data_IF_361365324765
#
_entry.id   IF_361365324765
#
_cell.length_a   1.000
_cell.length_b   1.000
_cell.length_c   1.000
_cell.angle_alpha   90.00
_cell.angle_beta   90.00
_cell.angle_gamma   90.00
#
_symmetry.space_group_name_H-M   'P 1'
#
loop_
_entity.id
_entity.type
_entity.pdbx_description
1 polymer ?
#
# COMPACT_ATOMS: atom_id res chain seq x y z
N UNK A 1 45.85 -46.23 43.90
CA UNK A 1 44.41 -46.75 44.13
C UNK A 1 43.79 -45.99 43.27
N UNK A 2 43.34 -46.99 42.15
CA UNK A 2 42.59 -46.93 41.06
C UNK A 2 41.05 -46.30 41.54
N UNK A 3 40.42 -45.49 40.82
CA UNK A 3 38.93 -45.47 41.17
C UNK A 3 38.16 -45.21 39.81
N UNK A 4 37.81 -46.13 39.38
CA UNK A 4 36.90 -46.41 37.95
C UNK A 4 35.58 -45.41 38.12
N UNK A 5 35.47 -44.54 37.27
CA UNK A 5 34.05 -43.90 36.80
C UNK A 5 33.53 -44.53 35.98
N UNK A 6 32.28 -45.12 36.66
CA UNK A 6 31.24 -45.53 35.46
C UNK A 6 30.30 -44.64 34.45
N UNK A 7 29.96 -45.28 33.06
CA UNK A 7 29.15 -44.59 32.11
C UNK A 7 28.10 -43.94 32.93
N UNK A 8 27.48 -42.67 32.45
CA UNK A 8 26.53 -42.13 32.85
C UNK A 8 25.54 -42.27 31.15
N UNK A 9 24.38 -42.59 31.45
CA UNK A 9 23.92 -42.46 30.49
C UNK A 9 22.81 -41.33 29.91
N UNK A 10 23.43 -40.89 28.53
CA UNK A 10 22.53 -39.50 27.81
C UNK A 10 21.51 -39.95 27.67
N UNK A 11 20.17 -39.71 28.57
CA UNK A 11 18.55 -39.53 28.36
C UNK A 11 18.87 -38.26 26.70
N UNK A 12 18.27 -39.19 25.66
CA UNK A 12 17.89 -38.68 24.38
C UNK A 12 16.56 -37.31 24.68
N UNK A 13 16.78 -36.61 24.79
CA UNK A 13 15.96 -35.49 24.59
C UNK A 13 15.06 -35.43 23.47
N UNK A 14 14.17 -36.04 23.15
CA UNK A 14 13.30 -36.21 21.75
C UNK A 14 12.85 -34.72 21.24
N UNK A 15 13.62 -34.25 20.54
CA UNK A 15 13.22 -32.62 19.81
C UNK A 15 11.77 -32.85 18.79
N UNK A 16 10.79 -32.70 19.69
CA UNK A 16 9.72 -32.26 18.87
C UNK A 16 9.99 -31.77 17.87
N UNK A 17 10.04 -32.02 16.47
CA UNK A 17 9.78 -31.31 15.26
C UNK A 17 8.48 -30.86 14.91
N UNK A 18 8.21 -29.60 15.56
CA UNK A 18 7.52 -28.50 15.14
C UNK A 18 7.31 -28.75 13.29
N UNK A 19 6.60 -29.86 12.61
CA UNK A 19 6.74 -29.76 11.14
C UNK A 19 6.01 -28.41 11.02
N UNK A 20 6.92 -27.57 10.29
CA UNK A 20 7.06 -26.45 9.56
C UNK A 20 5.86 -27.25 8.15
N UNK A 21 4.90 -26.81 8.32
CA UNK A 21 4.00 -26.88 7.15
C UNK A 21 4.48 -26.07 5.79
N UNK A 22 4.80 -26.92 4.63
CA UNK A 22 5.40 -25.85 3.87
C UNK A 22 3.72 -25.29 3.18
N UNK A 23 3.90 -24.17 3.74
CA UNK A 23 2.91 -23.20 3.16
C UNK A 23 3.77 -23.20 1.05
N UNK A 24 2.55 -23.85 0.39
CA UNK A 24 3.04 -24.24 -1.14
C UNK A 24 3.72 -23.05 -1.45
N UNK A 25 4.80 -23.06 -2.14
CA UNK A 25 5.53 -22.24 -2.84
C UNK A 25 4.52 -21.32 -3.60
N UNK A 26 5.02 -19.84 -3.37
CA UNK A 26 4.84 -18.76 -3.75
C UNK A 26 4.91 -18.95 -5.15
N UNK A 27 3.79 -18.76 -5.94
CA UNK A 27 3.58 -18.65 -7.66
C UNK A 27 3.93 -17.29 -8.09
N UNK A 28 4.94 -16.30 -7.45
CA UNK A 28 5.04 -14.78 -8.17
C UNK A 28 4.92 -14.63 -9.50
N UNK A 29 5.44 -15.69 -10.14
CA UNK A 29 5.56 -15.58 -11.89
C UNK A 29 4.33 -15.20 -12.63
N UNK A 30 2.61 -15.44 -12.15
CA UNK A 30 1.42 -15.64 -12.17
C UNK A 30 0.99 -14.15 -12.13
N UNK A 31 1.26 -13.86 -11.05
CA UNK A 31 0.99 -11.99 -10.63
C UNK A 31 2.08 -11.35 -10.95
N UNK A 32 3.18 -11.62 -11.68
CA UNK A 32 3.60 -10.77 -12.56
C UNK A 32 3.72 -9.93 -13.44
N UNK A 33 3.95 -8.68 -14.00
CA UNK A 33 3.93 -7.79 -14.47
C UNK A 33 5.03 -7.00 -15.08
N UNK A 34 5.64 -7.86 -15.79
CA UNK A 34 7.28 -7.31 -16.24
C UNK A 34 7.50 -6.53 -17.27
N UNK A 35 5.94 -5.83 -18.04
CA UNK A 35 6.24 -5.30 -18.63
C UNK A 35 6.28 -3.65 -18.75
N UNK A 36 6.92 -3.06 -18.38
CA UNK A 36 6.78 -1.62 -18.03
C UNK A 36 6.44 -0.81 -18.87
N UNK A 37 5.55 0.35 -19.18
CA UNK A 37 5.24 0.91 -20.16
C UNK A 37 6.31 2.00 -20.70
N UNK A 38 7.26 2.31 -19.07
CA UNK A 38 8.67 2.83 -19.67
C UNK A 38 8.21 4.55 -19.85
N UNK A 39 7.34 5.05 -19.28
CA UNK A 39 6.63 6.51 -19.23
C UNK A 39 5.95 6.55 -18.17
N UNK A 40 5.73 8.13 -17.32
CA UNK A 40 4.84 8.05 -16.75
C UNK A 40 3.68 7.95 -17.46
N UNK A 41 2.27 7.70 -16.49
CA UNK A 41 0.87 8.06 -17.41
C UNK A 41 0.38 9.12 -16.13
N UNK A 42 0.72 9.85 -15.20
CA UNK A 42 0.07 10.72 -14.63
C UNK A 42 1.87 11.05 -13.71
N UNK A 43 1.67 12.43 -14.16
CA UNK A 43 2.48 13.51 -13.15
C UNK A 43 2.62 14.54 -13.35
N UNK A 44 2.92 15.25 -12.06
CA UNK A 44 2.51 17.12 -11.51
C UNK A 44 2.13 17.85 -12.88
N UNK A 45 1.31 18.98 -12.17
CA UNK A 45 1.38 19.51 -13.19
C UNK A 45 2.97 21.08 -13.39
N UNK A 46 3.37 20.97 -12.31
CA UNK A 46 4.28 21.51 -12.81
C UNK A 46 4.14 23.13 -12.11
N UNK A 47 2.61 23.57 -12.16
CA UNK A 47 2.11 24.82 -12.14
C UNK A 47 1.68 25.08 -10.80
N UNK A 48 2.68 26.24 -10.28
CA UNK A 48 2.48 26.84 -9.00
C UNK A 48 1.13 27.43 -8.52
N UNK A 49 0.86 26.92 -7.68
CA UNK A 49 -0.85 27.15 -6.72
C UNK A 49 -1.68 26.10 -7.20
N UNK A 50 -1.08 24.80 -7.99
CA UNK A 50 -1.93 23.70 -8.47
C UNK A 50 -2.11 22.97 -6.81
N UNK A 51 -3.11 21.97 -6.80
CA UNK A 51 -2.79 20.99 -6.26
C UNK A 51 -1.34 19.92 -6.22
N UNK A 52 -1.15 19.98 -7.29
CA UNK A 52 -0.66 18.50 -7.84
C UNK A 52 0.92 19.34 -8.07
N UNK A 53 1.11 20.78 -8.15
CA UNK A 53 2.34 21.39 -8.64
C UNK A 53 4.07 20.84 -8.31
N UNK A 54 4.01 20.13 -7.14
CA UNK A 54 5.46 19.30 -7.05
C UNK A 54 5.38 17.95 -7.38
N UNK A 55 4.13 17.25 -6.91
CA UNK A 55 4.26 15.36 -7.38
C UNK A 55 3.01 15.11 -7.22
N UNK A 56 2.65 13.95 -7.86
CA UNK A 56 2.17 13.13 -7.28
C UNK A 56 2.16 11.89 -6.92
N UNK A 57 1.49 10.50 -6.45
CA UNK A 57 1.27 10.01 -5.88
C UNK A 57 0.52 8.70 -5.77
N UNK A 58 0.45 7.56 -5.10
CA UNK A 58 0.02 6.64 -4.36
C UNK A 58 -1.17 6.56 -5.30
N UNK A 59 -0.82 5.72 -6.44
CA UNK A 59 -2.55 5.53 -7.14
C UNK A 59 -3.27 4.81 -6.67
N UNK A 60 -4.30 4.59 -6.45
CA UNK A 60 -5.46 3.47 -6.53
C UNK A 60 -6.35 3.75 -7.38
N UNK A 61 -6.62 2.49 -8.76
CA UNK A 61 -7.34 2.32 -9.76
C UNK A 61 -8.08 1.30 -9.62
N UNK A 62 -9.24 2.13 -10.16
CA UNK A 62 -10.61 0.75 -9.59
C UNK A 62 -11.62 1.62 -11.16
N UNK A 63 -12.95 0.66 -11.14
CA UNK A 63 -14.23 1.11 -12.34
C UNK A 63 -14.42 1.30 -12.12
N UNK A 64 -15.62 2.50 -12.49
CA UNK A 64 -16.97 2.50 -12.54
C UNK A 64 -17.89 2.86 -13.54
N UNK A 65 -18.65 2.91 -14.06
CA UNK A 65 -19.70 2.87 -15.30
C UNK A 65 -18.97 2.68 -16.38
N UNK A 66 -18.47 1.92 -16.57
CA UNK A 66 -17.98 1.64 -17.47
C UNK A 66 -16.22 2.15 -18.02
N UNK A 67 -15.77 3.44 -17.08
CA UNK A 67 -14.45 3.87 -17.33
C UNK A 67 -13.88 3.06 -16.02
N UNK A 68 -12.02 3.37 -16.41
CA UNK A 68 -11.56 3.48 -14.97
C UNK A 68 -11.04 5.02 -14.63
N UNK A 69 -11.42 4.82 -12.99
CA UNK A 69 -10.55 6.16 -12.54
C UNK A 69 -9.52 5.87 -11.60
N UNK A 70 -9.00 6.67 -11.63
CA UNK A 70 -7.53 6.56 -10.41
C UNK A 70 -8.10 7.71 -9.55
N UNK A 71 -7.40 7.22 -8.06
CA UNK A 71 -7.61 8.86 -7.14
C UNK A 71 -6.14 8.56 -6.84
N UNK A 72 -5.27 9.43 -6.70
CA UNK A 72 -3.87 10.04 -6.51
C UNK A 72 -3.79 11.04 -6.00
N UNK A 73 -2.81 10.91 -4.54
CA UNK A 73 -2.06 11.81 -3.75
C UNK A 73 -1.12 12.65 -4.80
N UNK A 74 -1.20 14.45 -4.19
CA UNK A 74 -1.02 15.23 -4.58
C UNK A 74 -0.53 16.18 -3.59
N UNK A 75 0.58 16.81 -4.07
CA UNK A 75 1.58 17.65 -3.17
C UNK A 75 2.11 18.99 -4.05
N UNK A 76 1.19 19.86 -2.94
CA UNK A 76 1.93 21.41 -3.46
C UNK A 76 2.90 22.07 -2.81
N UNK A 77 3.82 21.06 -1.91
CA UNK A 77 4.42 21.81 -0.44
C UNK A 77 3.99 22.21 0.61
N UNK A 78 2.68 22.56 0.65
CA UNK A 78 1.99 22.43 1.95
C UNK A 78 1.63 20.64 2.87
N UNK A 79 1.08 20.02 2.03
CA UNK A 79 0.91 18.80 2.22
C UNK A 79 0.00 18.42 1.50
N UNK A 80 -0.82 16.75 1.48
CA UNK A 80 -1.63 16.35 0.46
C UNK A 80 -3.16 16.67 0.56
N UNK A 81 -3.44 16.39 -0.76
CA UNK A 81 -4.55 16.52 -1.01
C UNK A 81 -5.01 15.68 -2.13
N UNK A 82 -5.86 15.11 -2.73
CA UNK A 82 -6.49 14.00 -3.52
C UNK A 82 -6.79 14.22 -4.57
N UNK A 83 -5.96 14.13 -5.83
CA UNK A 83 -7.44 13.93 -6.70
C UNK A 83 -7.72 12.57 -7.74
N UNK A 84 -7.96 13.49 -8.63
CA UNK A 84 -9.33 12.42 -9.53
C UNK A 84 -8.68 12.37 -10.80
N UNK A 85 -8.64 11.07 -11.46
CA UNK A 85 -8.16 11.25 -12.97
C UNK A 85 -9.15 10.11 -13.39
N UNK A 86 -9.14 10.42 -14.64
CA UNK A 86 -10.28 9.02 -15.44
C UNK A 86 -9.75 8.47 -16.91
N UNK A 87 -9.83 7.38 -17.07
CA UNK A 87 -8.95 6.71 -18.89
C UNK A 87 -10.37 5.47 -19.07
N UNK A 88 -10.24 5.80 -20.16
CA UNK A 88 -10.99 4.74 -21.35
C UNK A 88 -10.24 3.47 -21.51
N UNK A 89 -8.60 3.12 -21.31
CA UNK A 89 -7.48 2.18 -21.76
C UNK A 89 -6.09 1.81 -20.95
N UNK A 90 -6.69 2.36 -19.46
CA UNK A 90 -5.37 2.29 -18.14
C UNK A 90 -3.98 2.72 -18.86
N UNK A 91 -3.97 3.79 -19.67
CA UNK A 91 -2.78 3.87 -20.22
C UNK A 91 -3.16 6.11 -20.22
N UNK A 92 -3.96 6.34 -21.26
CA UNK A 92 -4.23 7.92 -21.06
C UNK A 92 -5.23 8.35 -19.92
N UNK A 93 -4.42 8.99 -19.34
CA UNK A 93 -5.75 9.53 -17.99
C UNK A 93 -5.46 10.89 -18.48
N UNK A 94 -6.82 11.62 -18.00
CA UNK A 94 -7.01 12.89 -17.68
C UNK A 94 -7.56 13.11 -16.09
N UNK A 95 -6.89 14.23 -15.45
CA UNK A 95 -7.14 14.45 -14.19
C UNK A 95 -8.41 15.37 -14.68
N UNK A 96 -9.14 15.16 -13.43
CA UNK A 96 -10.62 15.53 -13.68
C UNK A 96 -10.81 16.61 -12.34
N UNK A 97 -9.65 16.53 -11.38
CA UNK A 97 -9.30 17.47 -10.34
C UNK A 97 -9.41 16.95 -8.74
N UNK A 98 -9.58 17.91 -7.88
CA UNK A 98 -9.48 17.97 -6.57
C UNK A 98 -10.63 16.81 -5.81
N UNK A 99 -10.98 15.80 -5.30
CA UNK A 99 -11.72 15.37 -4.78
C UNK A 99 -12.11 15.48 -3.46
N UNK A 100 -10.96 15.72 -2.56
CA UNK A 100 -10.78 15.33 -1.29
C UNK A 100 -9.72 16.47 -0.74
N UNK A 101 -10.34 17.78 0.08
CA UNK A 101 -9.37 18.77 0.08
C UNK A 101 -8.74 19.20 1.84
N UNK A 102 -7.68 19.57 1.85
CA UNK A 102 -7.44 19.88 3.57
C UNK A 102 -8.38 21.07 3.56
N UNK A 103 -8.67 21.05 5.10
CA UNK A 103 -9.69 21.97 5.50
C UNK A 103 -9.14 22.67 6.32
N UNK A 104 -8.08 24.46 6.35
CA UNK A 104 -7.83 25.01 7.12
C UNK A 104 -8.36 25.08 8.69
N UNK A 105 -9.99 24.88 9.15
CA UNK A 105 -10.78 24.73 10.15
C UNK A 105 -10.42 23.83 10.57
N UNK A 106 -10.32 22.79 9.88
CA UNK A 106 -10.00 21.26 10.93
C UNK A 106 -9.20 20.83 11.59
N UNK A 107 -9.13 21.00 12.31
CA UNK A 107 -7.84 20.10 13.35
C UNK A 107 -6.99 19.32 12.81
N UNK A 108 -7.83 18.12 12.01
CA UNK A 108 -7.25 16.73 11.88
C UNK A 108 -6.82 17.01 9.99
N UNK A 109 -7.95 17.92 9.04
CA UNK A 109 -7.54 18.14 8.04
C UNK A 109 -7.27 18.91 7.13
N UNK A 110 -6.39 19.83 8.50
CA UNK A 110 -5.62 21.04 8.34
C UNK A 110 -4.73 21.23 7.32
N UNK A 111 -3.67 19.95 7.19
CA UNK A 111 -2.37 20.31 6.40
C UNK A 111 -2.16 18.72 5.02
N UNK A 112 -3.31 17.94 6.01
CA UNK A 112 -3.06 16.49 4.82
C UNK A 112 -3.86 15.86 4.67
N UNK A 113 -4.65 15.44 4.03
CA UNK A 113 -5.82 14.60 3.96
C UNK A 113 -5.53 13.61 2.68
N UNK A 114 -5.42 12.33 2.46
CA UNK A 114 -5.09 11.36 1.39
C UNK A 114 -6.19 10.06 1.21
N UNK A 115 -6.97 9.98 0.22
CA UNK A 115 -7.99 8.98 0.28
C UNK A 115 -6.80 7.69 -0.26
N UNK A 116 -6.54 6.84 0.32
CA UNK A 116 -5.72 5.70 -0.49
C UNK A 116 -6.52 4.83 -0.79
N UNK A 117 -8.12 4.69 -0.78
CA UNK A 117 -8.81 3.51 -1.28
C UNK A 117 -10.48 3.64 -1.28
N UNK A 118 -10.71 2.97 -1.89
CA UNK A 118 -12.32 3.06 -1.87
C UNK A 118 -12.81 1.58 -1.54
N UNK A 119 -13.36 1.14 -1.42
CA UNK A 119 -14.42 -0.31 -1.42
C UNK A 119 -14.61 -0.79 -2.45
N UNK A 120 -13.98 -1.77 -3.17
CA UNK A 120 -14.08 -2.58 -4.40
C UNK A 120 -14.21 -3.99 -4.44
N UNK A 121 -14.58 -4.44 -5.49
CA UNK A 121 -14.20 -6.02 -5.40
C UNK A 121 -12.91 -6.06 -5.83
N UNK A 122 -12.65 -6.68 -5.13
CA UNK A 122 -10.85 -7.37 -4.25
C UNK A 122 -10.70 -8.60 -5.44
N UNK A 123 -11.33 -9.12 -6.17
CA UNK A 123 -10.76 -10.44 -6.57
C UNK A 123 -9.63 -9.76 -7.55
N UNK A 124 -8.43 -10.51 -7.79
CA UNK A 124 -7.42 -10.07 -8.88
C UNK A 124 -7.27 -10.38 -10.29
N UNK A 125 -8.54 -10.85 -10.53
CA UNK A 125 -8.87 -10.59 -12.09
C UNK A 125 -10.14 -9.83 -12.28
N UNK A 126 -10.93 -9.08 -11.37
CA UNK A 126 -11.50 -8.18 -11.31
C UNK A 126 -11.13 -6.65 -11.95
N UNK A 127 -11.95 -6.16 -12.40
CA UNK A 127 -11.61 -4.60 -12.65
C UNK A 127 -11.51 -3.76 -11.77
N UNK A 128 -12.16 -4.19 -10.60
CA UNK A 128 -12.14 -3.29 -9.64
C UNK A 128 -13.24 -2.31 -9.34
N UNK A 129 -14.18 -3.24 -9.34
CA UNK A 129 -15.53 -2.33 -10.18
C UNK A 129 -16.24 -1.73 -8.31
N UNK A 130 -16.35 -0.73 -8.22
CA UNK A 130 -16.47 -0.25 -6.94
C UNK A 130 -18.31 -0.90 -6.02
N UNK A 131 -17.85 -1.16 -4.91
CA UNK A 131 -19.16 -1.55 -4.09
C UNK A 131 -19.95 -0.66 -3.39
N UNK A 132 -20.79 -0.06 -3.85
CA UNK A 132 -21.67 1.07 -2.61
C UNK A 132 -22.51 0.62 -1.48
N UNK A 133 -22.23 1.16 -0.55
CA UNK A 133 -22.89 0.65 0.99
C UNK A 133 -23.79 1.40 1.62
N UNK A 134 -25.08 1.32 2.05
CA UNK A 134 -25.95 1.52 1.68
C UNK A 134 -26.01 3.09 1.09
N UNK A 135 -25.94 3.27 -0.42
CA UNK A 135 -26.09 4.28 -1.34
C UNK A 135 -24.96 5.32 -1.67
N UNK A 136 -23.49 4.55 -0.66
CA UNK A 136 -22.47 5.75 -0.47
C UNK A 136 -21.69 4.60 -1.26
N UNK A 137 -20.37 5.35 -1.40
CA UNK A 137 -18.69 4.71 -1.83
C UNK A 137 -18.34 4.98 -0.20
N UNK A 138 -17.49 4.16 -0.09
CA UNK A 138 -16.90 4.06 1.22
C UNK A 138 -15.31 4.23 0.79
N UNK A 139 -14.83 5.03 1.55
CA UNK A 139 -13.31 5.40 1.06
C UNK A 139 -12.70 4.90 2.57
N UNK A 140 -10.98 5.17 2.23
CA UNK A 140 -10.33 5.21 3.41
C UNK A 140 -9.32 6.34 3.67
N UNK A 141 -8.98 7.26 4.07
CA UNK A 141 -7.72 8.43 3.95
C UNK A 141 -7.44 8.20 5.41
N UNK A 142 -5.54 8.64 5.10
CA UNK A 142 -5.15 9.39 6.28
C UNK A 142 -4.84 10.71 5.49
N UNK A 143 -4.08 11.12 7.47
CA UNK A 143 -3.87 12.43 7.42
C UNK A 143 -2.70 12.73 8.50
N UNK A 144 -2.20 13.92 8.22
CA UNK A 144 -0.40 14.05 8.78
C UNK A 144 -1.21 15.04 9.38
N UNK A 145 -0.39 15.29 10.76
CA UNK A 145 -0.59 16.82 11.95
C UNK A 145 -0.19 17.76 11.33
N UNK A 146 0.97 17.66 10.64
CA UNK A 146 1.98 18.99 10.09
C UNK A 146 2.05 19.10 8.94
N UNK A 147 2.29 20.77 8.77
CA UNK A 147 2.36 20.87 7.21
C UNK A 147 3.77 20.39 6.56
N UNK A 148 3.93 19.96 5.33
CA UNK A 148 5.01 19.18 4.84
C UNK A 148 4.81 17.80 4.09
N UNK A 149 6.15 17.33 3.75
CA UNK A 149 5.83 15.61 3.35
C UNK A 149 5.54 14.57 4.18
N UNK A 150 5.18 14.21 4.52
CA UNK A 150 4.20 13.31 5.60
C UNK A 150 5.13 13.65 6.87
N UNK A 151 4.76 14.71 7.47
CA UNK A 151 5.11 15.23 8.82
C UNK A 151 4.46 14.71 9.73
N UNK A 152 5.04 14.39 10.64
CA UNK A 152 4.10 13.90 12.21
C UNK A 152 3.61 12.67 12.29
N UNK A 153 3.29 12.32 13.14
CA UNK A 153 2.28 10.85 13.19
C UNK A 153 0.91 10.82 12.51
N UNK A 154 1.18 10.33 11.89
CA UNK A 154 -0.16 10.29 10.77
C UNK A 154 -1.23 9.07 11.51
N UNK A 155 -2.74 9.47 11.11
CA UNK A 155 -3.49 8.73 11.45
C UNK A 155 -4.70 8.34 10.34
N UNK A 156 -5.86 7.20 10.65
CA UNK A 156 -6.69 6.92 9.00
C UNK A 156 -7.82 7.06 9.99
N UNK A 157 -9.06 7.42 8.60
CA UNK A 157 -9.75 7.44 9.10
C UNK A 157 -11.06 7.21 7.65
N UNK A 158 -12.42 7.03 8.05
CA UNK A 158 -13.39 6.99 6.96
C UNK A 158 -13.90 8.23 6.12
N UNK A 159 -14.27 7.77 4.66
CA UNK A 159 -14.69 9.12 4.03
C UNK A 159 -16.06 8.45 3.71
N UNK A 160 -17.11 9.21 3.41
CA UNK A 160 -18.32 8.84 2.40
C UNK A 160 -18.09 9.34 1.08
N UNK A 161 -18.93 9.01 0.19
CA UNK A 161 -19.08 9.64 -1.02
C UNK A 161 -20.37 9.10 -1.14
N UNK A 162 -21.26 10.16 -2.20
CA UNK A 162 -22.49 9.89 -3.27
C UNK A 162 -21.81 9.88 -4.96
N UNK A 163 -21.34 10.56 -5.00
CA UNK A 163 -20.62 11.22 -6.20
C UNK A 163 -19.19 10.96 -7.06
N UNK A 164 -18.80 10.29 -5.81
CA UNK A 164 -17.08 10.16 -5.94
C UNK A 164 -16.28 11.73 -5.97
N UNK A 165 -17.08 12.42 -5.99
CA UNK A 165 -16.60 14.23 -6.16
C UNK A 165 -16.26 14.90 -4.98
N UNK A 166 -17.44 14.31 -4.13
CA UNK A 166 -17.08 15.26 -2.46
C UNK A 166 -17.26 13.63 -1.66
N UNK A 167 -16.58 14.01 -0.41
CA UNK A 167 -16.26 13.09 0.30
C UNK A 167 -16.28 13.78 1.76
N UNK A 168 -17.13 13.34 2.86
CA UNK A 168 -17.34 13.88 4.13
C UNK A 168 -16.75 12.45 4.85
N UNK A 169 -14.90 13.22 5.14
CA UNK A 169 -14.30 12.76 6.05
C UNK A 169 -14.72 12.61 7.49
N UNK A 170 -15.27 11.35 7.89
CA UNK A 170 -15.39 11.47 9.94
C UNK A 170 -13.99 11.15 10.11
N UNK A 171 -14.34 11.62 11.34
CA UNK A 171 -12.64 11.77 12.61
C UNK A 171 -12.00 10.59 12.24
N UNK A 172 -10.67 10.94 12.62
CA UNK A 172 -10.26 9.26 12.35
C UNK A 172 -10.29 8.40 13.37
N UNK A 173 -10.43 6.84 13.15
CA UNK A 173 -10.54 5.63 13.54
C UNK A 173 -9.47 4.78 14.20
N UNK A 174 -8.34 4.98 13.65
CA UNK A 174 -7.11 4.73 13.90
C UNK A 174 -5.95 5.32 14.26
N UNK A 175 -5.84 5.87 15.70
CA UNK A 175 -4.68 6.85 16.07
C UNK A 175 -3.60 5.56 16.02
N UNK A 176 -2.16 6.03 16.06
CA UNK A 176 -0.79 5.61 16.51
C UNK A 176 -0.94 5.66 18.03
N UNK A 177 -1.26 6.21 19.12
CA UNK A 177 -1.46 7.07 20.33
C UNK A 177 -2.06 5.37 20.84
N UNK A 178 -2.96 4.49 19.87
CA UNK A 178 -3.94 3.48 20.46
C UNK A 178 -3.05 2.27 20.39
N UNK A 179 -2.64 2.13 19.45
CA UNK A 179 -1.23 1.07 18.71
C UNK A 179 0.05 0.66 19.46
N UNK A 180 0.49 -0.67 19.22
CA UNK A 180 1.92 -0.69 20.12
C UNK A 180 2.99 0.17 19.13
N UNK A 181 4.04 -0.06 19.65
CA UNK A 181 5.49 0.74 19.67
C UNK A 181 5.93 0.74 18.67
N UNK A 182 5.43 0.02 17.66
CA UNK A 182 6.02 -0.12 16.04
C UNK A 182 4.94 0.47 15.23
N UNK A 183 4.17 1.09 15.97
CA UNK A 183 2.90 2.20 15.47
C UNK A 183 3.30 3.34 15.84
N UNK A 184 3.94 3.97 16.29
CA UNK A 184 3.85 4.83 17.07
C UNK A 184 4.31 6.03 16.81
N UNK A 185 5.30 5.88 15.11
CA UNK A 185 5.09 7.30 14.43
C UNK A 185 4.35 7.47 13.19
N UNK A 186 3.18 6.76 13.23
CA UNK A 186 2.07 7.24 12.79
C UNK A 186 1.61 6.08 11.57
N UNK A 187 0.05 5.75 11.24
CA UNK A 187 -0.73 4.76 10.30
C UNK A 187 -0.83 5.61 9.40
N UNK A 188 -0.70 5.02 8.13
CA UNK A 188 -1.10 5.55 6.53
C UNK A 188 -1.49 4.62 5.72
N UNK A 189 -1.50 5.01 4.07
CA UNK A 189 -1.33 3.78 3.00
C UNK A 189 -2.58 3.28 3.47
N UNK A 190 -3.85 3.22 4.03
CA UNK A 190 -5.03 1.98 4.32
C UNK A 190 -5.36 2.01 2.77
N UNK A 191 -5.97 0.32 3.00
CA UNK A 191 -6.57 -0.59 2.08
C UNK A 191 -7.95 -1.43 2.80
N UNK A 192 -8.44 -1.03 2.30
CA UNK A 192 -9.85 -1.45 2.52
C UNK A 192 -10.51 -2.75 2.44
N UNK A 193 -10.96 -3.80 2.63
CA UNK A 193 -11.47 -5.07 2.17
C UNK A 193 -12.74 -5.44 2.78
N UNK A 194 -13.67 -5.74 2.42
CA UNK A 194 -14.87 -6.27 3.02
C UNK A 194 -14.82 -8.12 2.33
N UNK A 195 -15.39 -8.69 3.65
CA UNK A 195 -14.96 -9.93 3.47
C UNK A 195 -15.94 -10.53 4.68
N UNK A 196 -16.82 -11.41 4.47
CA UNK A 196 -17.80 -12.34 4.84
C UNK A 196 -18.64 -11.26 6.27
N UNK A 197 -18.94 -10.04 5.65
CA UNK A 197 -19.38 -9.32 6.36
C UNK A 197 -18.63 -8.81 7.70
N UNK A 198 -17.02 -8.63 7.44
CA UNK A 198 -16.34 -8.20 8.28
C UNK A 198 -15.18 -6.96 7.20
N UNK A 199 -15.26 -5.75 7.87
CA UNK A 199 -14.30 -5.14 7.21
C UNK A 199 -12.87 -5.62 7.44
N UNK A 200 -11.83 -5.48 6.59
CA UNK A 200 -10.37 -5.41 6.88
C UNK A 200 -9.78 -4.27 6.19
N UNK A 201 -9.35 -3.81 7.93
CA UNK A 201 -8.70 -2.48 7.03
C UNK A 201 -6.82 -2.31 7.61
N UNK A 202 -6.09 -2.80 6.51
CA UNK A 202 -4.71 -2.67 5.87
C UNK A 202 -4.35 -1.50 6.55
N UNK A 203 -2.96 -1.95 7.10
CA UNK A 203 -2.32 0.01 6.68
C UNK A 203 -0.88 -0.29 7.30
N UNK A 204 0.32 0.45 6.35
CA UNK A 204 1.02 0.99 6.91
C UNK A 204 1.54 0.99 7.82
N UNK A 205 2.45 0.98 8.77
CA UNK A 205 2.85 1.81 10.17
C UNK A 205 4.06 1.72 10.85
N UNK A 206 5.00 3.33 11.00
CA UNK A 206 6.11 3.46 11.39
C UNK A 206 6.32 3.86 12.43
N UNK A 207 7.48 2.87 13.49
CA UNK A 207 7.73 3.11 14.47
C UNK A 207 7.99 4.33 15.02
N UNK A 208 9.11 5.47 14.55
CA UNK A 208 9.05 6.59 15.04
C UNK A 208 8.78 8.37 14.11
N UNK A 209 8.74 8.77 14.37
CA UNK A 209 8.40 10.25 13.33
C UNK A 209 9.61 10.70 12.48
N UNK A 210 10.62 10.25 13.48
CA UNK A 210 11.49 10.92 12.66
C UNK A 210 12.81 9.75 12.32
N UNK A 211 13.70 10.06 11.35
CA UNK A 211 14.68 9.08 10.82
C UNK A 211 15.76 9.18 11.27
N UNK A 212 16.05 7.53 11.63
CA UNK A 212 15.53 6.57 10.71
C UNK A 212 14.31 5.73 11.31
N UNK A 213 13.55 5.35 10.91
CA UNK A 213 12.34 4.62 10.89
C UNK A 213 12.22 3.79 10.41
N UNK A 214 11.40 2.48 11.05
CA UNK A 214 10.83 1.16 10.08
C UNK A 214 9.48 1.56 9.70
N UNK A 215 9.12 0.87 8.48
CA UNK A 215 7.43 0.61 8.03
C UNK A 215 7.20 -0.84 8.09
N UNK A 216 6.09 -1.78 8.59
CA UNK A 216 5.37 -2.32 8.12
C UNK A 216 4.04 -2.59 8.17
N UNK A 217 3.25 -3.27 7.87
CA UNK A 217 2.31 -3.68 7.69
C UNK A 217 1.37 -4.21 8.65
N UNK A 218 -0.07 -4.14 9.31
CA UNK A 218 -0.71 -4.31 9.95
C UNK A 218 -2.08 -4.34 9.47
N UNK A 219 -3.47 -5.02 10.50
CA UNK A 219 -4.48 -4.97 9.63
C UNK A 219 -5.62 -4.98 11.07
N UNK A 220 -6.05 -4.38 11.15
CA UNK A 220 -7.58 -3.85 11.89
C UNK A 220 -8.93 -4.64 11.01
N UNK A 221 -10.01 -5.00 12.09
CA UNK A 221 -10.78 -5.57 11.49
C UNK A 221 -12.45 -4.39 12.64
N UNK A 222 -13.14 -4.41 11.51
CA UNK A 222 -14.46 -3.81 12.16
C UNK A 222 -15.54 -4.72 11.35
N UNK A 223 -16.91 -4.35 12.33
CA UNK A 223 -18.55 -5.01 11.91
C UNK A 223 -18.94 -3.50 11.46
N UNK A 224 -18.69 -2.70 12.16
CA UNK A 224 -19.77 -1.21 11.57
C UNK A 224 -18.80 -0.24 11.01
N UNK A 225 -17.44 -0.34 10.91
CA UNK A 225 -17.02 0.68 10.25
C UNK A 225 -16.13 1.54 11.07
N UNK A 226 -16.44 1.73 12.62
CA UNK A 226 -16.28 2.42 13.84
C UNK A 226 -15.23 2.03 14.90
N UNK A 227 -15.86 0.77 15.06
CA UNK A 227 -14.93 0.01 16.08
C UNK A 227 -14.36 -1.05 15.59
N UNK A 228 -12.47 -0.58 15.46
CA UNK A 228 -11.59 -1.19 15.08
C UNK A 228 -10.90 -1.93 15.95
N UNK A 229 -11.02 -3.01 15.56
CA UNK A 229 -9.98 -4.29 16.22
C UNK A 229 -8.81 -4.67 15.71
N UNK A 230 -7.78 -4.24 16.41
CA UNK A 230 -5.91 -4.70 15.70
C UNK A 230 -5.97 -6.22 15.86
N UNK A 231 -5.45 -6.61 14.52
CA UNK A 231 -5.24 -8.19 14.85
C UNK A 231 -4.06 -7.92 16.17
N UNK A 232 -3.98 -9.18 16.86
CA UNK A 232 -3.12 -9.83 17.70
C UNK A 232 -1.44 -9.85 17.12
N UNK A 233 -1.42 -10.68 15.90
CA UNK A 233 -0.43 -11.19 15.15
C UNK A 233 -0.22 -10.15 14.43
N UNK A 234 -0.35 -8.72 14.84
CA UNK A 234 0.23 -8.01 13.99
C UNK A 234 1.52 -7.55 14.47
N UNK A 235 2.64 -7.36 13.34
CA UNK A 235 2.61 -6.60 11.72
C UNK A 235 2.54 -7.99 11.24
N UNK A 236 1.71 -8.13 10.25
CA UNK A 236 1.17 -8.95 9.44
C UNK A 236 2.63 -9.28 7.71
N UNK A 237 2.88 -7.59 7.47
CA UNK A 237 4.25 -8.15 6.58
C UNK A 237 5.11 -7.43 7.54
N UNK A 238 6.21 -7.96 8.33
CA UNK A 238 6.92 -7.57 8.99
C UNK A 238 8.17 -7.62 7.94
N UNK A 239 9.17 -6.06 8.51
CA UNK A 239 10.19 -5.84 7.87
C UNK A 239 11.12 -7.47 7.59
N UNK A 240 11.62 -7.42 6.50
CA UNK A 240 12.93 -8.16 6.41
C UNK A 240 13.77 -8.29 6.98
N UNK A 241 15.08 -9.38 6.87
CA UNK A 241 16.40 -9.54 7.47
C UNK A 241 17.52 -8.50 7.24
N UNK A 242 18.25 -8.27 8.62
CA UNK A 242 19.41 -7.26 7.47
C UNK A 242 19.88 -7.75 5.90
N UNK A 243 19.87 -7.00 5.02
CA UNK A 243 20.56 -7.46 3.75
C UNK A 243 19.35 -7.36 2.72
N UNK A 244 18.11 -7.63 3.28
CA UNK A 244 17.14 -7.83 2.18
C UNK A 244 16.31 -6.73 2.17
N UNK A 245 15.81 -6.89 1.04
CA UNK A 245 15.02 -5.71 -0.16
C UNK A 245 14.19 -5.23 0.86
N UNK A 246 13.63 -5.65 1.72
CA UNK A 246 12.65 -4.82 2.44
C UNK A 246 13.07 -4.62 3.78
N UNK A 247 14.39 -4.91 4.41
CA UNK A 247 14.85 -4.69 5.35
C UNK A 247 13.92 -3.28 6.16
N UNK A 248 13.97 -2.03 5.74
CA UNK A 248 13.70 -0.93 6.51
C UNK A 248 12.19 -0.94 5.62
N UNK A 249 11.57 -0.74 5.19
CA UNK A 249 10.24 -0.94 4.80
C UNK A 249 9.62 -2.78 3.68
N UNK A 250 8.24 -2.43 4.89
CA UNK A 250 7.42 -3.73 4.40
C UNK A 250 5.69 -2.68 4.34
N UNK A 251 5.79 -2.24 3.18
CA UNK A 251 4.89 -0.91 3.20
C UNK A 251 3.75 -0.89 1.81
N UNK A 252 2.80 -0.47 2.71
CA UNK A 252 1.69 0.55 1.54
C UNK A 252 0.79 -0.95 0.48
N UNK A 253 0.05 -1.27 1.51
CA UNK A 253 -0.56 -2.68 0.84
C UNK A 253 -1.63 -2.80 -0.11
N UNK A 254 -1.61 -3.36 -1.28
CA UNK A 254 -2.85 -3.66 -2.08
C UNK A 254 -3.17 -5.13 -2.06
N UNK A 255 -4.23 -4.83 -0.97
CA UNK A 255 -4.85 -6.43 -1.01
C UNK A 255 -5.98 -7.11 -1.60
N UNK A 256 -5.41 -8.15 -2.80
CA UNK A 256 -6.78 -8.83 -3.70
C UNK A 256 -7.08 -10.03 -3.29
N UNK A 257 -7.99 -10.22 -3.32
CA UNK A 257 -8.30 -12.15 -3.25
C UNK A 257 -8.27 -13.02 -4.91
N UNK A 258 -6.91 -14.08 -5.03
CA UNK A 258 -6.83 -15.09 -5.65
C UNK A 258 -7.07 -16.43 -5.70
N UNK A 259 -8.06 -16.58 -6.42
CA UNK A 259 -9.08 -17.69 -5.91
C UNK A 259 -9.94 -17.98 -4.57
N UNK A 260 -9.21 -18.69 -3.64
CA UNK A 260 -9.26 -19.53 -2.19
C UNK A 260 -7.86 -18.74 -1.76
N UNK A 261 -7.28 -18.01 -2.09
CA UNK A 261 -6.06 -17.29 -1.23
C UNK A 261 -6.32 -15.77 -1.98
N UNK A 262 -5.60 -14.96 -1.00
CA UNK A 262 -5.04 -13.56 -0.73
C UNK A 262 -3.52 -13.57 -1.26
N UNK A 263 -3.62 -12.05 -2.20
CA UNK A 263 -2.05 -11.88 -2.43
C UNK A 263 -2.26 -10.23 -2.10
N UNK A 264 -1.44 -9.96 -1.26
CA UNK A 264 -0.72 -8.68 -0.40
C UNK A 264 0.25 -8.30 -1.42
N UNK A 265 0.03 -7.06 -2.52
CA UNK A 265 0.85 -6.67 -3.01
C UNK A 265 1.20 -5.08 -1.93
N UNK A 266 3.02 -5.10 -1.84
CA UNK A 266 2.99 -4.11 -0.94
C UNK A 266 4.78 -3.99 -1.71
N UNK A 267 5.12 -2.73 -1.16
CA UNK A 267 6.16 -2.01 -1.24
C UNK A 267 7.42 -2.75 -0.42
N UNK A 268 8.88 -2.99 -0.37
CA UNK A 268 9.92 -2.50 0.31
C UNK A 268 10.98 -1.93 -0.38
N UNK A 269 11.64 -1.20 1.18
CA UNK A 269 12.81 -0.50 0.91
C UNK A 269 13.92 -1.19 1.59
N UNK A 270 15.16 -1.03 0.70
CA UNK A 270 16.59 -1.80 1.22
C UNK A 270 16.79 -0.66 1.96
N UNK A 271 18.29 -0.78 2.93
CA UNK A 271 19.09 -0.21 3.61
C UNK A 271 20.31 0.32 2.57
N UNK A 272 20.40 0.17 1.26
CA UNK A 272 20.56 1.23 -0.45
C UNK A 272 19.53 2.65 -0.71
N UNK A 273 18.25 2.39 0.30
CA UNK A 273 17.13 3.58 -0.17
C UNK A 273 16.67 3.49 -1.13
N UNK A 274 16.95 1.87 -1.77
CA UNK A 274 15.94 1.29 -3.13
C UNK A 274 14.24 1.18 -2.78
N UNK A 275 13.15 1.57 -3.28
CA UNK A 275 12.23 0.78 -3.12
C UNK A 275 11.58 0.44 -4.52
N UNK A 276 11.08 -0.84 -4.16
CA UNK A 276 10.38 -1.96 -5.40
C UNK A 276 9.05 -2.36 -4.80
N UNK A 277 8.01 -2.91 -5.89
CA UNK A 277 7.04 -3.86 -5.35
C UNK A 277 7.08 -5.14 -5.36
N UNK A 278 6.63 -5.70 -4.46
CA UNK A 278 6.58 -7.37 -3.80
C UNK A 278 5.39 -7.72 -3.88
N UNK A 279 4.85 -9.40 -3.71
CA UNK A 279 4.01 -10.03 -2.98
C UNK A 279 4.39 -10.43 -1.57
N UNK A 280 3.28 -10.54 -0.70
CA UNK A 280 3.14 -11.95 -0.15
C UNK A 280 1.59 -12.67 -0.26
N UNK A 281 1.94 -13.84 -0.39
CA UNK A 281 0.34 -14.61 -0.17
C UNK A 281 -0.07 -15.17 0.94
N UNK A 282 -1.15 -15.89 1.33
CA UNK A 282 -1.62 -15.97 2.25
C UNK A 282 -3.27 -16.95 2.05
N UNK A 283 -3.61 -18.00 3.33
CA UNK A 283 -4.82 -18.42 2.75
C UNK A 283 -5.99 -17.32 3.70
N UNK A 284 -5.81 -16.27 4.32
CA UNK A 284 -6.90 -15.81 4.62
C UNK A 284 -5.74 -14.03 4.97
N UNK A 285 -6.87 -13.43 5.40
CA UNK A 285 -6.24 -11.37 5.26
C UNK A 285 -5.56 -11.42 6.70
N UNK A 286 -4.77 -12.29 7.29
CA UNK A 286 -4.44 -12.05 8.50
C UNK A 286 -3.05 -12.95 8.04
N UNK A 287 -2.97 -13.79 7.23
CA UNK A 287 -1.56 -14.57 7.44
C UNK A 287 -0.77 -14.17 6.12
N UNK A 288 0.16 -14.05 5.81
CA UNK A 288 0.56 -13.49 4.94
C UNK A 288 2.39 -14.14 4.82
N UNK A 289 2.42 -14.93 3.90
CA UNK A 289 4.22 -15.42 3.40
C UNK A 289 4.44 -14.12 2.76
N UNK A 290 6.02 -13.84 2.85
CA UNK A 290 6.44 -12.82 1.17
C UNK A 290 7.35 -14.07 0.45
N UNK A 291 6.51 -13.61 -0.74
CA UNK A 291 7.24 -14.18 -2.26
C UNK A 291 8.71 -13.74 -2.16
N UNK A 292 9.82 -14.55 -3.00
CA UNK A 292 10.79 -14.00 -3.49
C UNK A 292 10.97 -13.14 -4.25
N UNK A 293 11.96 -12.12 -4.33
CA UNK A 293 11.95 -10.99 -5.45
C UNK A 293 11.19 -10.18 -5.73
N UNK A 294 11.57 -9.05 -6.53
CA UNK A 294 10.35 -8.39 -6.61
C UNK A 294 9.30 -8.57 -7.86
N UNK A 295 8.14 -7.64 -7.51
CA UNK A 295 7.70 -7.59 -9.17
C UNK A 295 7.77 -6.84 -9.93
N UNK A 296 7.79 -5.10 -9.21
CA UNK A 296 8.68 -4.63 -10.52
C UNK A 296 9.79 -4.01 -9.14
N UNK A 297 11.20 -4.08 -9.96
CA UNK A 297 12.56 -3.59 -9.50
C UNK A 297 12.38 -2.09 -10.60
N UNK A 298 13.65 -1.51 -10.01
CA UNK A 298 13.84 -0.17 -10.55
C UNK A 298 14.13 -0.31 -12.06
N UNK A 299 13.89 0.74 -12.47
CA UNK A 299 14.90 0.76 -14.15
C UNK A 299 16.38 1.13 -14.46
N UNK A 300 16.69 1.04 -15.17
CA UNK A 300 17.95 1.75 -15.42
C UNK A 300 18.16 2.92 -15.24
N UNK A 301 19.68 3.39 -15.21
CA UNK A 301 19.83 4.79 -14.98
C UNK A 301 19.25 5.71 -16.05
N UNK A 302 18.38 6.50 -15.63
CA UNK A 302 17.89 7.65 -17.19
C UNK A 302 16.19 7.00 -17.41
N UNK A 303 15.88 5.85 -16.86
CA UNK A 303 14.33 5.78 -17.15
C UNK A 303 13.71 6.30 -15.98
N UNK A 304 12.58 6.86 -15.87
CA UNK A 304 11.57 7.49 -15.42
C UNK A 304 11.09 6.91 -13.81
N UNK A 305 11.59 5.25 -13.24
CA UNK A 305 11.57 5.21 -11.91
C UNK A 305 12.76 4.28 -11.67
N UNK A 306 13.94 5.06 -12.36
CA UNK A 306 15.68 4.66 -11.94
C UNK A 306 16.08 4.71 -10.42
N UNK A 307 15.00 5.35 -9.47
CA UNK A 307 14.98 5.54 -8.01
C UNK A 307 14.39 4.64 -7.33
N UNK A 308 13.40 5.00 -7.84
CA UNK A 308 11.34 4.30 -7.08
C UNK A 308 10.70 3.31 -8.07
N UNK A 309 10.12 2.29 -8.11
CA UNK A 309 9.44 1.44 -8.66
C UNK A 309 8.11 1.08 -7.56
N UNK A 310 7.68 1.43 -6.75
CA UNK A 310 6.84 1.12 -5.67
C UNK A 310 5.34 2.01 -5.45
N UNK A 311 4.68 1.15 -3.91
CA UNK A 311 3.44 2.21 -3.85
C UNK A 311 2.56 0.81 -4.79
N UNK A 312 2.00 0.05 -5.06
CA UNK A 312 1.32 -0.79 -5.79
C UNK A 312 -0.05 -0.47 -6.04
N UNK A 313 -0.74 -0.68 -6.97
CA UNK A 313 -2.36 -0.53 -6.99
C UNK A 313 -2.28 -1.64 -8.34
N UNK A 314 -2.77 -2.81 -8.38
CA UNK A 314 -3.32 -3.89 -9.02
C UNK A 314 -4.75 -3.76 -9.19
N UNK A 315 -4.83 -3.93 -10.97
CA UNK A 315 -5.89 -4.46 -11.16
C UNK A 315 -6.16 -5.55 -12.33
N UNK A 316 -7.47 -5.72 -13.14
CA UNK A 316 -7.36 -6.80 -14.37
C UNK A 316 -8.00 -6.10 -15.17
N UNK A 317 -8.04 -6.27 -16.74
CA UNK A 317 -8.90 -5.78 -17.70
C UNK A 317 -8.23 -6.29 -18.91
N UNK A 318 -9.35 -6.89 -19.53
CA UNK A 318 -9.05 -8.18 -20.95
C UNK A 318 -8.00 -9.06 -20.60
N UNK A 319 -8.20 -9.90 -19.82
CA UNK A 319 -7.35 -10.44 -19.04
C UNK A 319 -5.98 -10.56 -18.67
N UNK A 320 -5.51 -9.40 -18.75
CA UNK A 320 -3.71 -8.83 -18.11
C UNK A 320 -4.03 -8.52 -16.72
N UNK A 321 -3.41 -8.29 -16.16
CA UNK A 321 -2.47 -7.73 -14.86
C UNK A 321 -2.22 -6.45 -15.14
N UNK A 322 -2.80 -5.14 -14.82
CA UNK A 322 -2.18 -3.79 -14.80
C UNK A 322 -1.58 -3.37 -13.34
N UNK A 323 0.03 -3.19 -12.93
CA UNK A 323 0.10 -3.00 -12.66
C UNK A 323 0.82 -1.72 -12.05
N UNK A 324 0.12 -0.21 -11.26
CA UNK A 324 0.34 1.18 -11.05
C UNK A 324 1.05 0.97 -10.27
N UNK A 325 2.13 1.88 -10.30
CA UNK A 325 3.11 2.30 -9.18
C UNK A 325 3.61 3.73 -9.54
N UNK A 326 4.26 3.93 -8.22
CA UNK A 326 5.05 5.53 -8.66
C UNK A 326 6.41 5.67 -8.70
N UNK A 327 6.18 5.81 -9.60
CA UNK A 327 7.79 6.27 -10.52
C UNK A 327 8.67 7.56 -9.92
N UNK A 328 9.77 7.32 -9.51
CA UNK A 328 10.32 8.27 -8.92
C UNK A 328 11.82 8.04 -10.29
N UNK A 329 12.61 9.08 -10.42
CA UNK A 329 13.91 9.56 -11.02
C UNK A 329 14.49 10.51 -10.40
N UNK A 330 15.78 10.82 -11.05
CA UNK A 330 16.14 12.59 -11.18
C UNK A 330 16.41 12.74 -12.39
N UNK A 331 15.19 14.20 -12.60
CA UNK A 331 15.42 15.44 -13.76
C UNK A 331 16.28 16.44 -13.41
N UNK A 332 17.27 16.97 -13.85
CA UNK A 332 18.39 18.02 -13.53
C UNK A 332 18.79 18.23 -12.07
N UNK A 333 18.94 16.92 -11.59
CA UNK A 333 19.12 17.14 -9.78
C UNK A 333 18.01 17.18 -9.14
N UNK A 334 16.68 17.56 -10.05
CA UNK A 334 15.22 17.32 -8.76
C UNK A 334 14.51 15.90 -9.14
N UNK A 335 13.70 15.76 -8.33
CA UNK A 335 12.88 14.79 -8.04
C UNK A 335 11.86 14.55 -8.92
N UNK A 336 11.51 13.59 -9.75
CA UNK A 336 11.05 13.49 -10.62
C UNK A 336 9.54 12.63 -10.14
N UNK A 337 8.56 12.64 -9.19
CA UNK A 337 7.67 11.59 -8.94
C UNK A 337 6.38 11.94 -9.57
N UNK A 338 6.22 10.48 -10.50
CA UNK A 338 4.35 10.32 -11.10
C UNK A 338 4.49 9.13 -11.04
N UNK A 339 3.38 8.64 -11.44
CA UNK A 339 2.80 7.72 -11.93
C UNK A 339 2.79 6.71 -12.78
N UNK A 340 3.39 5.65 -12.90
CA UNK A 340 3.44 4.50 -13.93
C UNK A 340 2.62 3.26 -14.19
N UNK A 341 3.10 2.45 -15.42
CA UNK A 341 1.89 1.36 -15.38
C UNK A 341 3.00 0.24 -15.89
N UNK A 342 2.76 -0.91 -15.08
CA UNK A 342 3.40 -2.56 -16.11
C UNK A 342 2.02 -3.32 -15.89
N UNK A 343 2.29 -4.41 -16.57
CA UNK A 343 1.26 -5.37 -16.94
C UNK A 343 1.51 -6.68 -17.52
N UNK A 344 1.06 -7.83 -17.36
CA UNK A 344 1.41 -9.05 -17.73
C UNK A 344 1.67 -9.28 -19.18
N UNK A 345 1.35 -8.94 -20.10
CA UNK A 345 1.99 -9.31 -21.74
C UNK A 345 2.56 -7.81 -21.89
N UNK A 346 3.28 -8.57 -23.56
CA UNK A 346 3.94 -7.14 -23.68
C UNK A 346 2.70 -6.09 -23.86
N UNK A 347 3.84 -4.52 -24.14
CA UNK A 347 2.50 -3.44 -24.69
C UNK A 347 2.83 -3.85 -26.25
N UNK A 348 1.75 -3.84 -26.81
CA UNK A 348 1.24 -3.41 -28.75
C UNK A 348 2.06 -1.85 -29.13
#
# INVERSE_FOLDING_TARGET
>A
MSIDLTRREFATIGALALGARSWGQCNADRLATPYKLGRQVLSASGQQGQFDSLSVDGPFVFSHEGRFYMTFIAFDGTGYQTGLASSANLVDWKKEGVILKRDPSSPTLRYSVALGWILRENGLYSPGKLKPVDGHFLGVYQVYPSQGYEIGAGMIGVARSKDLRQWDAAPPVLRPEDGAEWERGGLYKPCLVESEGTYYLFYNAKNHTDWPWREQTGVATAKDLKSWTRFAGNPIIPNGPPGSMDEIFASDPCVLQDGSRWAFFYYGLDAKGVARDFVATGPDLTHASKCAGALIDVGPPGSVDSEYAHKPSVIAWKGDLYHFYCAVSQVNGKEARGISVARSRPWN
#
